data_IF_367869925012
#
_entry.id   IF_367869925012
#
_cell.length_a   1.000
_cell.length_b   1.000
_cell.length_c   1.000
_cell.angle_alpha   90.00
_cell.angle_beta   90.00
_cell.angle_gamma   90.00
#
_symmetry.space_group_name_H-M   'P 1'
#
loop_
_entity.id
_entity.type
_entity.pdbx_description
1 polymer ?
#
# COMPACT_ATOMS: atom_id res chain seq x y z
N UNK A 1 -15.35 20.22 -26.31
CA UNK A 1 -15.78 18.80 -26.26
C UNK A 1 -16.85 19.28 -25.50
N UNK A 2 -18.27 19.24 -25.59
CA UNK A 2 -19.55 19.49 -24.50
C UNK A 2 -19.48 18.60 -23.77
N UNK A 3 -19.80 19.00 -22.74
CA UNK A 3 -20.06 18.02 -21.57
C UNK A 3 -21.10 16.88 -22.02
N UNK A 4 -22.28 16.89 -22.65
CA UNK A 4 -22.82 15.84 -23.39
C UNK A 4 -22.04 14.55 -23.74
N UNK A 5 -20.87 15.25 -25.03
CA UNK A 5 -20.48 14.12 -25.67
C UNK A 5 -18.98 13.20 -24.31
N UNK A 6 -18.87 14.17 -23.79
CA UNK A 6 -17.50 13.45 -22.90
C UNK A 6 -18.32 12.67 -21.83
N UNK A 7 -19.55 12.97 -21.61
CA UNK A 7 -20.56 12.08 -20.74
C UNK A 7 -20.79 10.70 -21.35
N UNK A 8 -20.97 10.99 -22.98
CA UNK A 8 -21.20 9.83 -23.90
C UNK A 8 -20.32 8.92 -24.25
N UNK A 9 -18.77 9.50 -23.89
CA UNK A 9 -17.85 8.82 -23.64
C UNK A 9 -17.26 7.84 -23.12
N UNK A 10 -17.46 8.65 -21.61
CA UNK A 10 -17.36 7.66 -20.26
C UNK A 10 -18.30 6.86 -20.52
N UNK A 11 -19.69 6.58 -20.81
CA UNK A 11 -20.45 5.80 -20.93
C UNK A 11 -20.16 4.16 -21.53
N UNK A 12 -19.38 4.85 -22.80
CA UNK A 12 -19.03 4.02 -24.14
C UNK A 12 -17.50 3.21 -23.37
N UNK A 13 -17.00 3.79 -22.47
CA UNK A 13 -15.62 2.72 -22.13
C UNK A 13 -16.23 2.19 -21.11
N UNK A 14 -17.06 2.47 -19.96
CA UNK A 14 -17.99 1.71 -18.87
C UNK A 14 -18.61 -0.11 -19.67
N UNK A 15 -18.88 0.38 -20.81
CA UNK A 15 -20.04 -0.62 -21.67
C UNK A 15 -18.76 -1.79 -21.91
N UNK A 16 -18.07 -0.91 -22.64
CA UNK A 16 -16.94 -2.00 -23.36
C UNK A 16 -15.79 -2.77 -22.19
N UNK A 17 -15.45 -1.73 -21.10
CA UNK A 17 -15.02 -2.42 -19.91
C UNK A 17 -16.02 -3.58 -19.10
N UNK A 18 -17.56 -3.36 -19.20
CA UNK A 18 -18.06 -4.62 -18.52
C UNK A 18 -18.41 -5.85 -19.72
N UNK A 19 -18.22 -5.36 -20.93
CA UNK A 19 -18.10 -6.52 -21.82
C UNK A 19 -16.89 -7.36 -21.29
N UNK A 20 -15.70 -7.07 -21.73
CA UNK A 20 -14.26 -7.43 -21.45
C UNK A 20 -14.33 -8.27 -19.77
N UNK A 21 -15.00 -7.84 -18.93
CA UNK A 21 -15.16 -8.52 -17.54
C UNK A 21 -16.54 -9.60 -17.70
N UNK A 22 -17.40 -9.73 -18.40
CA UNK A 22 -18.27 -10.71 -18.18
C UNK A 22 -18.42 -11.36 -19.77
N UNK A 23 -17.33 -11.31 -20.34
CA UNK A 23 -16.49 -12.43 -21.82
C UNK A 23 -16.75 -13.83 -21.43
N UNK A 24 -17.15 -14.83 -21.81
CA UNK A 24 -17.37 -16.26 -21.92
C UNK A 24 -15.85 -16.66 -21.48
N UNK A 25 -14.74 -15.76 -22.48
CA UNK A 25 -13.13 -16.56 -22.89
C UNK A 25 -12.67 -16.04 -21.21
N UNK A 26 -11.82 -16.84 -20.18
CA UNK A 26 -11.58 -16.77 -19.07
C UNK A 26 -10.28 -16.09 -19.40
N UNK A 27 -9.31 -16.07 -20.70
CA UNK A 27 -7.81 -15.86 -21.19
C UNK A 27 -8.23 -14.05 -20.92
N UNK A 28 -9.14 -13.55 -21.99
CA UNK A 28 -9.56 -11.84 -22.27
C UNK A 28 -10.04 -11.33 -20.85
N UNK A 29 -10.88 -12.44 -19.68
CA UNK A 29 -11.02 -11.62 -18.78
C UNK A 29 -9.83 -11.54 -17.91
N UNK A 30 -9.33 -12.64 -17.62
CA UNK A 30 -7.64 -12.65 -16.68
C UNK A 30 -6.66 -11.37 -17.33
N UNK A 31 -6.77 -10.82 -18.41
CA UNK A 31 -5.61 -9.87 -19.37
C UNK A 31 -6.60 -8.58 -19.35
N UNK A 32 -7.61 -8.44 -19.21
CA UNK A 32 -8.06 -7.30 -18.93
C UNK A 32 -7.94 -6.90 -17.63
N UNK A 33 -7.88 -7.87 -16.68
CA UNK A 33 -7.90 -7.63 -14.44
C UNK A 33 -6.36 -7.22 -14.49
N UNK A 34 -5.49 -8.13 -15.16
CA UNK A 34 -3.57 -7.93 -15.36
C UNK A 34 -3.50 -6.29 -15.66
N UNK A 35 -3.99 -5.48 -17.72
CA UNK A 35 -3.68 -4.62 -17.71
C UNK A 35 -4.09 -3.57 -16.93
N UNK A 36 -5.62 -3.71 -16.29
CA UNK A 36 -6.14 -2.51 -15.34
C UNK A 36 -5.31 -2.51 -14.15
N UNK A 37 -4.57 -3.44 -13.57
CA UNK A 37 -3.78 -2.87 -12.44
C UNK A 37 -1.86 -2.28 -12.90
N UNK A 38 -2.12 -3.07 -14.12
CA UNK A 38 -0.62 -2.28 -14.15
C UNK A 38 -1.23 -0.81 -15.04
N UNK A 39 -1.81 -0.54 -15.03
CA UNK A 39 -2.37 0.90 -15.17
C UNK A 39 -2.55 1.65 -14.11
N UNK A 40 -3.10 0.83 -13.34
CA UNK A 40 -3.20 1.52 -11.26
C UNK A 40 -1.77 1.41 -11.06
N UNK A 41 -0.55 0.95 -11.42
CA UNK A 41 1.02 0.44 -11.29
C UNK A 41 1.50 2.16 -11.76
N UNK A 42 1.18 2.51 -12.68
CA UNK A 42 1.86 3.32 -13.77
C UNK A 42 1.33 4.83 -13.22
N UNK A 43 0.29 4.86 -12.89
CA UNK A 43 -0.33 6.17 -12.32
C UNK A 43 0.02 5.92 -11.15
N UNK A 44 0.31 5.43 -10.22
CA UNK A 44 1.02 5.40 -8.63
C UNK A 44 2.28 5.91 -9.29
N UNK A 45 3.36 5.33 -10.25
CA UNK A 45 4.57 5.99 -10.08
C UNK A 45 4.64 7.48 -10.76
N UNK A 46 3.77 8.02 -11.12
CA UNK A 46 4.11 9.03 -11.62
C UNK A 46 3.31 9.99 -9.69
N UNK A 47 3.08 9.54 -8.88
CA UNK A 47 3.20 9.62 -7.39
C UNK A 47 4.18 9.56 -6.57
N UNK A 48 5.36 8.75 -7.18
CA UNK A 48 6.14 8.07 -6.26
C UNK A 48 6.93 9.31 -6.33
N UNK A 49 7.10 9.88 -5.00
CA UNK A 49 8.43 10.95 -4.67
C UNK A 49 9.57 10.43 -4.66
N UNK A 50 10.84 10.66 -5.34
CA UNK A 50 12.02 10.01 -5.10
C UNK A 50 12.73 9.98 -3.56
N UNK A 51 12.52 9.12 -3.28
CA UNK A 51 13.21 8.92 -1.71
C UNK A 51 14.70 9.52 -1.89
N UNK A 52 14.21 10.62 -0.89
CA UNK A 52 15.45 11.43 -0.67
C UNK A 52 16.32 10.21 0.35
N UNK A 53 17.89 10.39 -0.07
CA UNK A 53 18.61 9.31 0.37
C UNK A 53 18.42 9.31 2.27
N UNK A 54 18.84 8.54 2.57
CA UNK A 54 18.57 8.68 4.39
C UNK A 54 19.91 8.87 4.35
N UNK A 55 19.90 10.05 5.51
CA UNK A 55 21.16 10.70 6.28
C UNK A 55 21.38 9.90 7.07
N UNK A 56 23.06 9.43 7.19
CA UNK A 56 23.64 8.58 8.16
C UNK A 56 23.32 9.22 9.42
N UNK A 57 22.44 8.84 9.74
CA UNK A 57 22.25 9.01 11.30
C UNK A 57 22.69 8.49 12.43
N UNK A 58 23.82 9.24 12.99
CA UNK A 58 25.01 9.06 14.07
C UNK A 58 24.12 7.97 14.95
N UNK A 59 24.49 6.60 14.74
CA UNK A 59 23.84 5.61 16.04
C UNK A 59 24.12 6.05 17.22
N UNK A 60 23.11 6.95 17.97
CA UNK A 60 23.22 7.34 19.99
C UNK A 60 22.98 5.77 20.18
N UNK A 61 24.34 5.33 20.83
CA UNK A 61 24.40 3.82 21.03
C UNK A 61 23.50 4.05 22.48
N UNK A 62 22.50 3.68 22.43
CA UNK A 62 21.66 3.41 23.85
C UNK A 62 21.81 2.46 24.68
N UNK A 63 22.47 2.24 25.51
CA UNK A 63 23.11 1.09 26.61
C UNK A 63 21.62 0.41 26.44
N UNK A 64 21.94 -1.21 26.87
CA UNK A 64 20.59 -2.22 27.14
C UNK A 64 19.51 -1.72 28.23
N UNK A 65 20.86 -1.01 29.52
CA UNK A 65 19.50 -0.18 30.39
C UNK A 65 18.83 0.53 30.08
N UNK A 66 19.26 1.45 29.63
CA UNK A 66 18.12 2.45 28.85
C UNK A 66 17.38 2.18 27.53
N UNK A 67 17.61 0.87 26.87
CA UNK A 67 17.02 0.74 25.49
C UNK A 67 15.70 -0.31 26.87
N UNK A 68 16.15 -0.86 27.98
CA UNK A 68 14.72 -1.48 29.09
C UNK A 68 14.23 -0.58 29.78
N UNK A 69 14.90 0.64 30.27
CA UNK A 69 13.90 1.69 31.12
C UNK A 69 12.88 2.10 30.19
N UNK A 70 13.41 2.58 28.76
CA UNK A 70 12.74 3.08 27.76
C UNK A 70 11.33 2.62 27.38
N UNK A 71 11.71 1.15 27.11
CA UNK A 71 10.64 -0.40 27.20
C UNK A 71 9.19 0.29 28.06
N UNK A 72 10.12 -0.05 29.56
CA UNK A 72 8.77 -0.16 30.39
C UNK A 72 8.16 1.03 30.61
N UNK A 73 9.08 2.49 30.33
CA UNK A 73 8.28 3.51 30.52
C UNK A 73 7.28 3.78 29.17
N UNK A 74 7.71 3.58 27.95
CA UNK A 74 6.74 3.77 26.92
C UNK A 74 5.91 2.82 26.87
N UNK A 75 5.76 1.65 27.42
CA UNK A 75 4.50 0.36 27.84
C UNK A 75 3.30 1.46 28.81
N UNK A 76 4.04 1.98 29.40
CA UNK A 76 2.75 2.34 31.04
C UNK A 76 2.66 3.45 30.36
N UNK A 77 3.05 4.62 29.30
CA UNK A 77 2.09 5.78 28.81
C UNK A 77 1.20 5.39 28.25
N UNK A 78 -0.14 6.10 28.17
CA UNK A 78 -1.48 6.12 27.28
C UNK A 78 -0.60 7.29 26.49
N UNK A 79 0.21 7.10 25.71
CA UNK A 79 0.31 8.95 24.82
C UNK A 79 0.58 7.66 23.86
N UNK A 80 -0.83 7.94 22.68
CA UNK A 80 -0.52 6.83 21.44
C UNK A 80 -0.74 7.60 20.21
N UNK A 81 -0.45 7.54 19.24
CA UNK A 81 -1.13 7.60 17.96
C UNK A 81 -0.91 6.23 17.02
N UNK A 82 -2.13 6.87 16.50
CA UNK A 82 -2.96 5.44 15.65
C UNK A 82 -2.63 5.54 14.12
N UNK A 83 -1.83 5.05 13.38
CA UNK A 83 -2.03 4.63 11.96
C UNK A 83 -2.98 4.31 11.38
N UNK A 84 -4.10 4.83 10.66
CA UNK A 84 -4.84 3.97 9.94
C UNK A 84 -4.87 3.49 8.65
N UNK A 85 -5.76 3.03 7.96
CA UNK A 85 -5.89 2.70 6.57
C UNK A 85 -4.72 3.00 5.55
N UNK A 86 -4.66 4.41 6.02
CA UNK A 86 -3.85 5.27 5.11
C UNK A 86 -1.80 5.32 4.73
N UNK A 87 -1.82 4.18 6.08
CA UNK A 87 -0.61 4.07 6.57
C UNK A 87 0.32 5.38 6.75
N UNK A 88 1.65 5.12 7.34
CA UNK A 88 2.25 7.10 7.49
C UNK A 88 2.11 7.84 6.46
N UNK A 89 2.11 9.35 6.83
CA UNK A 89 1.70 10.42 6.00
C UNK A 89 2.59 11.70 7.10
N UNK A 90 2.61 12.45 6.47
CA UNK A 90 3.44 13.94 7.13
C UNK A 90 2.60 14.44 8.18
N UNK A 91 1.08 14.23 8.07
CA UNK A 91 0.82 14.42 9.55
C UNK A 91 0.45 13.66 10.49
N UNK A 92 0.97 12.66 9.98
CA UNK A 92 1.05 11.22 11.75
C UNK A 92 2.65 12.07 12.39
N UNK A 93 3.82 12.04 11.75
CA UNK A 93 5.19 12.41 11.81
C UNK A 93 5.10 14.17 12.76
N UNK A 94 4.30 14.95 12.17
CA UNK A 94 4.02 16.28 12.77
C UNK A 94 3.35 15.50 14.04
N UNK A 95 2.37 14.37 14.08
CA UNK A 95 1.43 14.01 15.54
C UNK A 95 2.40 13.37 16.61
N UNK A 96 3.40 13.09 15.79
CA UNK A 96 4.86 12.48 16.89
C UNK A 96 5.93 13.70 17.09
N UNK A 97 5.77 14.04 16.55
CA UNK A 97 6.84 16.08 16.90
C UNK A 97 5.77 16.58 18.21
N UNK A 98 4.49 16.58 17.69
CA UNK A 98 3.93 17.50 19.07
C UNK A 98 3.89 16.87 20.06
N UNK A 99 3.51 14.99 20.63
CA UNK A 99 3.53 14.49 21.56
C UNK A 99 5.51 14.44 22.27
N UNK A 100 6.16 14.93 21.31
CA UNK A 100 8.00 14.96 21.44
C UNK A 100 7.99 15.97 22.57
N UNK A 101 7.36 17.22 22.18
CA UNK A 101 7.48 18.10 22.56
C UNK A 101 7.16 18.33 24.82
N UNK A 102 6.27 17.14 25.52
CA UNK A 102 6.05 16.80 26.44
C UNK A 102 6.14 15.34 26.69
N UNK A 103 6.46 14.60 26.04
CA UNK A 103 7.01 13.12 26.20
C UNK A 103 8.00 12.78 25.55
N UNK A 104 9.52 12.25 26.21
CA UNK A 104 10.24 11.40 25.42
C UNK A 104 9.75 10.07 24.83
N UNK A 105 8.66 9.45 25.01
CA UNK A 105 8.67 8.41 24.29
C UNK A 105 6.91 8.41 23.70
N UNK A 106 6.79 7.31 22.65
CA UNK A 106 5.20 7.86 21.82
C UNK A 106 5.13 6.32 21.51
N UNK A 107 4.01 6.07 21.85
CA UNK A 107 3.27 4.65 21.29
C UNK A 107 2.89 4.70 19.96
N UNK A 108 3.06 3.68 18.89
CA UNK A 108 2.56 3.90 17.46
C UNK A 108 1.90 3.08 17.22
N UNK A 109 0.45 2.68 16.94
CA UNK A 109 -0.99 1.40 16.96
C UNK A 109 -0.78 1.46 15.39
N UNK A 110 -0.64 0.23 14.50
CA UNK A 110 -1.09 0.11 13.58
C UNK A 110 -2.33 -1.01 13.07
N UNK A 111 -3.08 -0.34 13.50
CA UNK A 111 -4.39 -1.15 13.10
C UNK A 111 -5.40 -0.26 12.12
N UNK A 112 -6.13 -0.79 10.89
CA UNK A 112 -5.56 -2.11 10.98
C UNK A 112 -4.47 -2.41 9.83
N UNK A 113 -3.54 -3.17 9.95
CA UNK A 113 -2.24 -3.26 9.70
C UNK A 113 -2.20 -4.49 8.70
N UNK A 114 -1.79 -5.58 7.87
CA UNK A 114 -1.05 -6.59 7.24
C UNK A 114 -0.15 -6.93 8.28
N UNK A 115 -0.05 -8.08 8.61
CA UNK A 115 1.11 -8.92 9.28
C UNK A 115 2.47 -8.51 8.46
N UNK A 116 3.44 -7.89 8.78
CA UNK A 116 4.77 -7.62 8.19
C UNK A 116 4.88 -6.49 7.64
N UNK A 117 3.95 -5.47 7.37
CA UNK A 117 3.82 -4.14 7.37
C UNK A 117 4.15 -3.54 8.23
N UNK A 118 3.91 -3.77 9.58
CA UNK A 118 4.59 -3.00 10.66
C UNK A 118 6.05 -2.49 10.73
N UNK A 119 6.99 -3.29 10.24
CA UNK A 119 8.11 -3.42 10.39
C UNK A 119 8.68 -1.88 8.82
N UNK A 120 7.93 -2.32 7.99
CA UNK A 120 8.01 -0.82 7.06
C UNK A 120 7.49 0.20 6.84
N UNK A 121 6.56 0.59 8.17
CA UNK A 121 6.38 1.77 8.28
C UNK A 121 6.99 2.09 9.80
N UNK A 122 7.63 1.06 10.71
CA UNK A 122 8.92 1.37 11.52
C UNK A 122 10.29 2.34 10.43
N UNK A 123 10.41 1.66 9.58
CA UNK A 123 11.42 2.03 9.27
C UNK A 123 11.17 3.91 8.24
N UNK A 124 9.98 3.49 7.59
CA UNK A 124 9.83 4.92 6.88
C UNK A 124 9.41 6.16 8.03
N UNK A 125 8.86 5.41 9.41
CA UNK A 125 8.67 6.79 10.57
C UNK A 125 10.19 7.23 11.19
N UNK A 126 11.09 6.01 11.01
CA UNK A 126 12.48 6.27 11.52
C UNK A 126 13.18 7.44 10.23
N UNK A 127 12.98 6.86 9.29
CA UNK A 127 13.68 7.98 8.72
C UNK A 127 13.12 9.54 8.23
N UNK A 128 11.30 9.43 8.56
CA UNK A 128 10.73 10.66 7.99
C UNK A 128 10.81 11.70 9.50
N UNK A 129 10.87 10.48 10.99
CA UNK A 129 10.78 11.82 12.24
C UNK A 129 12.29 11.85 12.98
N UNK A 130 13.17 11.00 12.37
CA UNK A 130 14.44 10.56 12.72
C UNK A 130 14.29 10.22 14.45
N UNK A 131 13.36 9.67 14.20
CA UNK A 131 13.01 9.00 15.74
C UNK A 131 13.49 7.37 16.01
N UNK A 132 14.20 7.19 17.10
CA UNK A 132 14.63 5.69 16.97
C UNK A 132 13.88 4.78 17.65
N UNK A 133 13.80 3.85 17.34
CA UNK A 133 12.99 2.50 17.65
C UNK A 133 13.20 1.54 18.35
N UNK A 134 12.59 1.77 19.43
CA UNK A 134 12.93 0.97 20.48
C UNK A 134 12.69 -0.60 20.66
N UNK A 135 11.31 -0.58 20.34
CA UNK A 135 10.80 -2.13 20.75
C UNK A 135 9.73 -1.87 19.31
N UNK A 136 9.41 -3.57 19.01
CA UNK A 136 7.70 -3.47 17.87
C UNK A 136 7.13 -4.60 18.75
N UNK A 137 5.90 -4.24 18.89
CA UNK A 137 5.36 -5.30 20.05
C UNK A 137 4.18 -6.54 18.28
N UNK A 138 4.26 -7.47 19.10
CA UNK A 138 3.59 -9.01 18.54
C UNK A 138 2.12 -8.10 18.00
N UNK A 139 1.10 -7.15 18.88
CA UNK A 139 0.28 -6.33 19.04
C UNK A 139 0.19 -5.32 17.67
N UNK A 140 0.77 -5.03 16.90
CA UNK A 140 1.50 -4.12 16.00
C UNK A 140 1.75 -2.85 16.74
N UNK A 141 2.13 -2.74 17.61
CA UNK A 141 2.49 -1.80 18.30
C UNK A 141 3.92 -1.28 18.00
N UNK A 142 4.44 -0.20 17.81
CA UNK A 142 5.94 0.29 17.63
C UNK A 142 6.09 1.35 19.33
N UNK A 143 6.91 1.11 19.81
CA UNK A 143 7.22 2.15 20.63
C UNK A 143 8.80 3.41 20.08
N UNK A 144 8.47 4.39 20.13
CA UNK A 144 9.40 5.61 19.73
C UNK A 144 9.90 6.34 20.62
N UNK A 145 11.34 6.30 20.69
CA UNK A 145 11.82 7.38 21.57
C UNK A 145 12.66 8.32 19.89
N UNK A 146 12.65 9.78 20.80
CA UNK A 146 12.66 11.11 20.44
C UNK A 146 14.38 11.37 20.27
N UNK A 147 15.10 10.80 20.95
CA UNK A 147 16.48 11.11 20.32
C UNK A 147 17.15 12.36 22.10
N UNK A 148 17.68 11.93 22.87
CA UNK A 148 18.79 12.91 24.07
C UNK A 148 18.77 14.27 23.55
N UNK A 149 18.96 14.79 22.42
CA UNK A 149 19.08 15.83 22.04
C UNK A 149 17.90 16.19 20.82
N UNK A 150 16.85 15.51 21.02
CA UNK A 150 15.77 16.37 20.32
C UNK A 150 15.53 17.97 20.31
N UNK A 151 15.79 18.40 19.02
CA UNK A 151 15.40 19.62 18.52
C UNK A 151 14.15 20.13 17.68
N UNK A 152 12.73 20.92 18.30
CA UNK A 152 11.77 20.89 17.30
C UNK A 152 12.19 21.29 16.08
N UNK A 153 12.10 20.35 15.15
CA UNK A 153 12.13 20.96 13.71
C UNK A 153 11.59 22.04 12.96
N UNK A 154 12.46 23.31 12.50
CA UNK A 154 11.40 24.32 12.29
C UNK A 154 10.13 23.55 11.08
N UNK A 155 10.39 22.91 10.40
CA UNK A 155 9.45 21.84 9.20
C UNK A 155 9.51 20.67 9.88
N UNK A 156 8.23 20.60 10.56
CA UNK A 156 7.28 19.42 11.37
C UNK A 156 7.08 18.66 10.57
N UNK A 157 7.26 18.47 9.48
CA UNK A 157 6.79 17.23 7.92
C UNK A 157 7.82 17.48 7.52
N UNK A 158 8.15 16.41 6.48
CA UNK A 158 9.45 15.91 5.66
C UNK A 158 8.57 16.28 4.52
N UNK A 159 9.03 17.26 3.05
CA UNK A 159 8.49 17.52 2.09
C UNK A 159 8.52 16.17 1.21
N UNK A 160 9.19 15.30 1.63
CA UNK A 160 9.27 13.51 0.90
C UNK A 160 8.01 12.75 1.55
N UNK A 161 7.08 13.91 2.58
CA UNK A 161 5.47 12.69 2.94
C UNK A 161 4.63 13.39 2.35
N UNK A 162 3.68 12.92 1.23
CA UNK A 162 2.18 13.27 0.98
C UNK A 162 1.55 13.43 2.12
N UNK A 163 1.78 14.88 3.06
CA UNK A 163 1.44 14.99 3.74
C UNK A 163 0.16 16.66 3.50
N UNK A 164 -0.81 16.06 4.39
CA UNK A 164 -1.83 16.71 4.54
C UNK A 164 -1.60 18.54 4.55
N UNK A 165 -0.33 19.19 5.27
CA UNK A 165 -0.27 20.01 5.73
C UNK A 165 1.15 20.68 5.73
N UNK A 166 0.95 21.05 5.19
CA UNK A 166 2.29 22.82 4.60
C UNK A 166 1.57 23.85 5.98
N UNK A 167 1.09 23.23 7.01
CA UNK A 167 0.02 23.72 8.11
C UNK A 167 0.57 24.45 9.18
N UNK A 168 1.82 24.95 9.39
CA UNK A 168 2.81 25.54 10.52
C UNK A 168 4.27 26.61 9.86
N UNK A 169 3.47 27.18 8.43
CA UNK A 169 4.29 28.39 8.65
C UNK A 169 3.61 29.67 8.16
N UNK A 170 1.88 29.76 8.31
CA UNK A 170 0.83 30.45 8.58
C UNK A 170 0.87 31.26 10.04
N UNK A 171 0.92 30.75 10.80
CA UNK A 171 1.04 31.36 12.13
C UNK A 171 1.97 32.59 12.18
N UNK A 172 3.53 32.72 11.79
CA UNK A 172 4.12 33.82 11.56
C UNK A 172 3.80 34.80 11.07
N UNK A 173 3.44 34.52 9.29
CA UNK A 173 3.89 35.95 9.05
C UNK A 173 1.74 36.11 8.50
N UNK A 174 1.68 36.93 9.51
CA UNK A 174 0.29 38.01 8.42
C UNK A 174 1.03 38.80 7.55
N UNK A 175 0.94 38.09 6.29
CA UNK A 175 1.12 39.00 4.83
C UNK A 175 -0.34 38.85 4.22
N UNK A 176 -1.12 39.77 4.34
CA UNK A 176 -1.92 40.25 3.03
C UNK A 176 -1.82 40.30 1.89
N UNK A 177 -1.14 39.26 1.11
CA UNK A 177 -0.97 39.80 -0.56
C UNK A 177 -1.20 38.09 -1.44
N UNK A 178 -1.62 38.25 -2.76
CA UNK A 178 -1.78 37.67 -3.44
C UNK A 178 -0.95 36.05 -2.91
N UNK A 179 0.40 36.66 -2.61
CA UNK A 179 0.66 35.09 -2.30
C UNK A 179 0.48 33.83 -1.26
N UNK A 180 -0.94 34.22 -0.53
CA UNK A 180 -1.89 33.50 -0.03
C UNK A 180 -2.85 32.54 -0.97
N UNK A 181 -2.97 33.56 -1.89
CA UNK A 181 -3.84 32.50 -2.63
C UNK A 181 -3.34 31.44 -3.72
N UNK A 182 -1.93 31.85 -3.69
CA UNK A 182 -0.90 30.85 -4.23
C UNK A 182 -0.67 29.80 -3.28
N UNK A 183 -0.17 29.95 -2.30
CA UNK A 183 -0.11 28.82 -1.44
C UNK A 183 -1.32 28.31 -0.77
N UNK A 184 -2.57 28.21 -1.14
CA UNK A 184 -3.48 27.74 -0.58
C UNK A 184 -3.98 27.08 -2.14
N UNK A 185 -4.04 27.22 -2.96
CA UNK A 185 -4.30 26.64 -4.52
C UNK A 185 -2.66 25.82 -4.48
N UNK A 186 -1.77 25.57 -4.36
CA UNK A 186 -0.68 24.99 -4.17
C UNK A 186 -0.98 23.76 -3.20
N UNK A 187 -1.66 24.01 -1.89
CA UNK A 187 -1.98 23.55 -0.84
C UNK A 187 -3.04 22.38 -1.12
N UNK A 188 -4.37 22.92 -1.92
CA UNK A 188 -5.58 22.43 -2.59
C UNK A 188 -5.01 21.24 -3.48
N UNK A 189 -4.42 21.51 -4.21
CA UNK A 189 -3.69 20.68 -5.32
C UNK A 189 -2.80 19.83 -4.90
N UNK A 190 -1.74 19.86 -3.54
CA UNK A 190 -1.46 18.71 -3.55
C UNK A 190 -2.23 17.88 -2.66
N UNK A 191 -3.01 18.52 -1.28
CA UNK A 191 -3.85 17.35 -0.64
C UNK A 191 -4.65 16.69 -1.74
N UNK A 192 -5.10 17.06 -3.09
CA UNK A 192 -5.53 16.54 -4.05
C UNK A 192 -5.18 15.06 -4.40
N UNK A 193 -3.71 15.33 -5.12
CA UNK A 193 -2.75 14.37 -5.69
C UNK A 193 -2.29 13.44 -4.55
N UNK A 194 -2.21 13.80 -3.28
CA UNK A 194 -1.65 12.63 -2.10
C UNK A 194 -3.16 12.31 -2.01
N UNK A 195 -4.49 13.00 -1.95
CA UNK A 195 -6.13 11.64 -1.53
C UNK A 195 -6.12 11.32 -3.48
N UNK A 196 -6.00 11.12 -4.63
CA UNK A 196 -5.37 10.56 -5.49
C UNK A 196 -5.03 9.54 -5.83
N UNK A 197 -3.17 9.65 -5.20
CA UNK A 197 -1.95 8.50 -4.96
C UNK A 197 -3.17 7.46 -4.31
N UNK A 198 -3.35 7.49 -2.72
CA UNK A 198 -4.31 7.23 -1.77
C UNK A 198 -5.37 6.22 -2.10
N UNK A 199 -6.64 6.91 -3.27
CA UNK A 199 -7.16 5.61 -3.73
C UNK A 199 -6.69 4.97 -4.79
N UNK A 200 -5.49 4.95 -6.00
CA UNK A 200 -5.28 4.06 -6.46
C UNK A 200 -4.08 3.33 -5.51
N UNK A 201 -3.32 3.66 -4.53
CA UNK A 201 -3.13 2.44 -3.82
C UNK A 201 -4.03 1.27 -3.01
N UNK A 202 -5.42 1.66 -2.72
CA UNK A 202 -6.16 1.72 -1.94
C UNK A 202 -6.68 0.18 -3.06
N UNK A 203 -6.93 0.90 -4.33
CA UNK A 203 -7.55 0.02 -5.22
C UNK A 203 -6.33 -1.11 -5.81
N UNK A 204 -4.93 -0.26 -5.72
CA UNK A 204 -4.02 -1.81 -6.20
C UNK A 204 -3.98 -2.49 -5.07
N UNK A 205 -3.68 -2.76 -3.66
CA UNK A 205 -3.93 -3.40 -2.56
C UNK A 205 -5.21 -4.94 -2.56
N UNK A 206 -6.10 -3.92 -3.21
CA UNK A 206 -7.57 -5.13 -3.44
C UNK A 206 -7.12 -5.59 -4.00
N UNK A 207 -6.57 -5.03 -5.75
CA UNK A 207 -6.78 -5.93 -6.49
C UNK A 207 -5.46 -6.72 -6.45
N UNK A 208 -4.14 -6.73 -5.74
CA UNK A 208 -2.97 -7.36 -5.89
C UNK A 208 -3.03 -8.63 -4.66
N UNK A 209 -3.95 -8.95 -4.40
CA UNK A 209 -4.65 -9.90 -3.61
C UNK A 209 -4.63 -11.01 -4.20
N UNK A 210 -5.75 -11.01 -5.34
CA UNK A 210 -6.24 -11.68 -6.55
C UNK A 210 -5.71 -11.87 -7.55
N UNK A 211 -4.17 -11.19 -7.87
CA UNK A 211 -3.91 -11.09 -8.99
C UNK A 211 -2.42 -12.47 -8.91
N UNK A 212 -1.85 -13.13 -8.18
CA UNK A 212 -1.08 -14.05 -8.27
C UNK A 212 -2.36 -15.51 -8.39
N UNK A 213 -3.46 -15.20 -7.91
CA UNK A 213 -4.76 -16.50 -8.11
C UNK A 213 -4.79 -16.73 -9.66
N UNK A 214 -4.94 -15.10 -10.34
CA UNK A 214 -5.55 -15.38 -11.24
C UNK A 214 -4.20 -15.08 -12.42
N UNK A 215 -3.03 -14.70 -12.16
CA UNK A 215 -1.72 -15.42 -12.77
C UNK A 215 -2.01 -17.07 -13.04
N UNK A 216 -1.75 -17.82 -11.43
CA UNK A 216 -1.82 -19.19 -11.85
C UNK A 216 -2.98 -19.24 -12.70
N UNK A 217 -4.34 -18.86 -12.31
CA UNK A 217 -5.43 -19.13 -12.72
C UNK A 217 -5.38 -19.12 -15.09
N UNK A 218 -4.21 -18.59 -15.22
CA UNK A 218 -4.45 -18.21 -16.52
C UNK A 218 -3.26 -18.92 -17.27
N UNK A 219 -1.85 -19.31 -16.50
CA UNK A 219 -1.27 -20.56 -16.26
C UNK A 219 -1.49 -21.54 -16.51
N UNK A 220 -2.31 -22.10 -15.83
CA UNK A 220 -3.47 -23.31 -15.75
C UNK A 220 -4.08 -23.30 -17.21
N UNK A 221 -5.11 -22.41 -17.70
CA UNK A 221 -5.56 -22.03 -18.76
C UNK A 221 -4.69 -22.63 -20.36
N UNK A 222 -3.56 -21.64 -20.48
CA UNK A 222 -2.48 -22.15 -21.34
C UNK A 222 -2.01 -22.96 -21.80
N UNK A 223 -1.28 -23.56 -20.41
CA UNK A 223 -1.13 -25.21 -20.49
C UNK A 223 -2.03 -26.19 -21.22
N UNK A 224 -3.36 -25.92 -20.44
CA UNK A 224 -4.65 -26.67 -20.87
C UNK A 224 -4.93 -26.39 -22.54
N UNK A 225 -4.65 -25.30 -22.86
CA UNK A 225 -5.04 -24.90 -24.27
C UNK A 225 -3.64 -25.52 -25.00
N UNK A 226 -2.50 -25.69 -24.69
CA UNK A 226 -1.37 -26.02 -25.59
C UNK A 226 -1.47 -27.75 -25.56
N UNK A 227 -1.93 -28.28 -24.27
CA UNK A 227 -2.11 -29.48 -24.43
C UNK A 227 -3.11 -30.02 -25.54
N UNK A 228 -4.26 -29.37 -25.67
CA UNK A 228 -5.96 -30.00 -26.46
C UNK A 228 -5.03 -29.71 -27.86
N UNK A 229 -4.50 -28.48 -27.98
CA UNK A 229 -3.46 -28.29 -29.33
C UNK A 229 -2.59 -29.53 -29.86
N UNK A 230 -1.85 -29.56 -28.76
CA UNK A 230 -0.83 -31.03 -29.06
C UNK A 230 -1.74 -32.51 -29.59
N UNK A 231 -2.42 -32.67 -28.62
CA UNK A 231 -3.14 -33.92 -28.49
C UNK A 231 -4.17 -33.49 -30.12
N UNK A 232 -5.09 -32.67 -30.57
CA UNK A 232 -5.32 -32.47 -32.09
C UNK A 232 -4.68 -32.83 -32.99
N UNK A 233 -3.61 -32.73 -32.89
CA UNK A 233 -2.36 -32.90 -34.03
C UNK A 233 -1.59 -34.24 -33.84
N UNK A 234 -1.85 -35.15 -32.71
CA UNK A 234 -1.54 -36.55 -32.29
C UNK A 234 -2.81 -37.43 -33.44
N UNK A 235 -2.59 -38.39 -33.61
CA UNK A 235 -3.28 -39.84 -34.53
C UNK A 235 -4.44 -40.25 -33.58
N UNK A 236 -5.65 -40.50 -34.37
CA UNK A 236 -6.86 -40.37 -33.82
C UNK A 236 -6.86 -41.45 -32.34
N UNK A 237 -6.62 -42.22 -32.76
CA UNK A 237 -6.33 -43.26 -31.27
C UNK A 237 -5.50 -43.20 -30.08
N UNK A 238 -4.34 -42.49 -29.67
CA UNK A 238 -3.89 -41.71 -28.97
C UNK A 238 -4.43 -40.39 -28.50
N UNK A 239 -5.57 -39.58 -29.26
CA UNK A 239 -6.14 -38.43 -28.64
C UNK A 239 -7.37 -39.01 -28.06
N UNK A 240 -8.01 -39.98 -28.09
CA UNK A 240 -8.81 -40.50 -27.11
C UNK A 240 -8.30 -41.28 -26.04
N UNK A 241 -7.49 -41.70 -26.10
CA UNK A 241 -6.53 -42.00 -24.91
C UNK A 241 -6.32 -41.18 -23.91
N UNK A 242 -5.08 -40.06 -24.76
CA UNK A 242 -4.72 -38.83 -24.06
C UNK A 242 -5.88 -38.06 -23.20
N UNK A 243 -7.26 -37.46 -23.81
CA UNK A 243 -8.31 -37.23 -23.20
C UNK A 243 -8.84 -38.26 -21.90
N UNK A 244 -8.72 -38.92 -21.88
CA UNK A 244 -9.07 -40.21 -20.82
C UNK A 244 -8.31 -40.06 -19.45
N UNK A 245 -6.62 -40.21 -20.01
CA UNK A 245 -5.54 -39.73 -19.10
C UNK A 245 -5.35 -38.65 -18.29
N UNK A 246 -5.71 -37.49 -19.36
CA UNK A 246 -6.33 -36.01 -18.48
C UNK A 246 -7.20 -35.82 -17.63
N UNK A 247 -8.43 -36.30 -18.22
CA UNK A 247 -9.82 -36.73 -17.13
C UNK A 247 -9.43 -37.40 -16.10
N UNK A 248 -8.62 -38.46 -15.92
CA UNK A 248 -8.48 -39.13 -14.67
C UNK A 248 -7.45 -38.34 -13.56
N UNK A 249 -6.44 -37.59 -14.29
CA UNK A 249 -5.59 -36.94 -13.46
C UNK A 249 -6.50 -35.49 -12.41
N UNK A 250 -7.41 -34.99 -13.21
CA UNK A 250 -8.40 -33.44 -13.12
C UNK A 250 -9.14 -34.46 -12.00
N UNK A 251 -9.76 -35.68 -12.20
CA UNK A 251 -10.47 -36.21 -11.21
C UNK A 251 -10.15 -36.53 -9.87
N UNK A 252 -8.81 -36.84 -10.09
CA UNK A 252 -7.90 -37.74 -8.81
C UNK A 252 -7.60 -36.35 -8.09
N UNK A 253 -7.52 -34.63 -8.53
CA UNK A 253 -7.41 -33.83 -7.55
C UNK A 253 -8.43 -33.22 -6.81
N UNK A 254 -9.54 -33.29 -8.08
CA UNK A 254 -10.77 -33.09 -7.16
C UNK A 254 -11.20 -34.05 -5.94
N UNK A 255 -10.92 -35.28 -5.61
CA UNK A 255 -11.04 -36.00 -5.22
C UNK A 255 -10.32 -35.89 -3.87
N UNK A 256 -9.59 -35.74 -4.17
CA UNK A 256 -7.95 -35.46 -3.05
C UNK A 256 -8.53 -33.95 -2.18
N UNK A 257 -9.07 -32.88 -2.93
CA UNK A 257 -9.58 -31.48 -1.97
C UNK A 257 -10.73 -31.64 -1.17
N UNK A 258 -11.49 -32.56 -1.85
CA UNK A 258 -12.73 -32.91 -0.95
C UNK A 258 -12.65 -33.70 0.29
N UNK A 259 -11.48 -34.10 0.88
CA UNK A 259 -12.23 -34.54 2.48
C UNK A 259 -12.37 -33.27 3.20
N UNK A 260 -13.42 -33.24 4.03
CA UNK A 260 -13.98 -32.23 4.88
C UNK A 260 -13.26 -32.80 6.20
N UNK A 261 -13.03 -31.57 7.12
CA UNK A 261 -12.53 -31.62 8.18
C UNK A 261 -13.59 -31.93 9.18
N UNK A 262 -13.99 -33.14 9.30
CA UNK A 262 -14.81 -33.34 10.62
C UNK A 262 -13.91 -35.27 11.22
N UNK A 263 -13.02 -34.63 12.42
CA UNK A 263 -13.32 -35.28 13.29
C UNK A 263 -11.99 -33.97 14.18
#
# INVERSE_FOLDING_TARGET
MSRKAKMNELRFYRLKAKKKMNSPNPEVRIRYKLEKEACLIEKLRKYEVPKAPAEAYDPEILTEEEIHYLKRTGEKKKNYVQVGRRGVFGGFVLNMHLHWKKHETVKVICKPCKPGKVYEHADELGRLSKGIVIDIKPNNTIIFYRGKNYVQPNIMSPADTLSKNFVMLASMHGTTNASGLFIYLFYVLCVYKAMEKYKYEQSLDHTSEFIEKLEKELEEYLEHKAWYHKAKESEPQDFAVSILQHQLQNNCHISVSRKRPYE
#
